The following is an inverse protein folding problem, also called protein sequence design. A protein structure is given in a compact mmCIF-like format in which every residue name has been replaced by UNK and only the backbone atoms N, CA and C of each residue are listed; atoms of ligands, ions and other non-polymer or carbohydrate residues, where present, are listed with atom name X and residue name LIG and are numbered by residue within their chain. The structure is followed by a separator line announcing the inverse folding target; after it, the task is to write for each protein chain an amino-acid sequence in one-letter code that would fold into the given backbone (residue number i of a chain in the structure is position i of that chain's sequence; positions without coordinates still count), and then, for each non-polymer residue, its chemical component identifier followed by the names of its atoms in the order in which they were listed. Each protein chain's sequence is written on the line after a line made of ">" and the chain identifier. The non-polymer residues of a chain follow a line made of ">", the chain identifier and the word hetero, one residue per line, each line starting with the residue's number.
data_IF_021843682266
#
_entry.id   IF_021843682266
#
_cell.length_a   1.000
_cell.length_b   1.000
_cell.length_c   1.000
_cell.angle_alpha   90.00
_cell.angle_beta   90.00
_cell.angle_gamma   90.00
#
_symmetry.space_group_name_H-M   'P 1'
#
loop_
_entity.id
_entity.type
_entity.pdbx_description
1 polymer ?
#
# COMPACT_ATOMS: atom_id res chain seq x y z
N UNK A 1 8.86 16.94 11.16
CA UNK A 1 7.93 16.51 12.38
C UNK A 1 6.77 17.15 12.79
N UNK A 2 6.82 18.42 13.16
CA UNK A 2 5.67 19.36 13.89
C UNK A 2 5.20 19.78 12.69
N UNK A 3 5.15 20.35 11.89
CA UNK A 3 4.51 20.54 10.22
C UNK A 3 3.47 19.46 10.02
N UNK A 4 3.60 18.10 9.70
CA UNK A 4 2.88 16.84 9.78
C UNK A 4 1.56 16.48 10.88
N UNK A 5 2.10 16.65 12.38
CA UNK A 5 1.76 16.48 13.34
C UNK A 5 0.41 17.80 13.10
N UNK A 6 0.64 18.90 12.78
CA UNK A 6 -0.72 20.07 12.84
C UNK A 6 -1.06 19.89 11.69
N UNK A 7 -0.90 19.25 10.42
CA UNK A 7 -1.87 18.94 9.29
C UNK A 7 -2.77 17.53 9.28
N UNK A 8 -1.95 16.46 10.30
CA UNK A 8 -3.05 15.58 11.11
C UNK A 8 -3.58 16.07 12.17
N UNK A 9 -3.74 16.95 12.72
CA UNK A 9 -4.86 17.27 13.64
C UNK A 9 -5.89 18.15 12.82
N UNK A 10 -5.49 18.78 11.78
CA UNK A 10 -6.23 19.40 10.94
C UNK A 10 -7.29 18.44 9.79
N UNK A 11 -6.44 17.47 9.91
CA UNK A 11 -7.30 15.98 8.90
C UNK A 11 -7.75 15.93 9.73
N UNK A 12 -7.76 15.62 11.10
CA UNK A 12 -8.46 14.92 12.16
C UNK A 12 -9.86 15.41 12.14
N UNK A 13 -9.77 17.15 12.52
CA UNK A 13 -11.30 17.81 12.75
C UNK A 13 -12.08 17.79 11.18
N UNK A 14 -11.43 17.52 9.66
CA UNK A 14 -12.31 17.35 8.57
C UNK A 14 -12.93 15.93 9.18
N UNK A 15 -11.77 14.79 9.74
CA UNK A 15 -12.75 13.92 9.54
C UNK A 15 -14.10 13.66 10.26
N UNK A 16 -13.74 14.18 11.99
CA UNK A 16 -15.09 14.59 12.69
C UNK A 16 -15.99 15.65 11.86
N UNK A 17 -15.74 16.05 11.08
CA UNK A 17 -16.73 17.17 10.32
C UNK A 17 -17.16 17.08 9.52
N UNK A 18 -16.49 15.18 8.73
CA UNK A 18 -17.55 15.30 7.55
C UNK A 18 -18.02 13.65 8.14
N UNK A 19 -17.89 12.81 9.31
CA UNK A 19 -18.23 11.29 9.27
C UNK A 19 -18.95 11.66 10.43
N UNK A 20 -19.04 13.11 11.37
CA UNK A 20 -19.76 13.64 12.40
C UNK A 20 -19.90 12.09 13.28
N UNK A 21 -21.24 11.92 13.77
CA UNK A 21 -21.76 10.41 14.46
C UNK A 21 -21.13 9.37 14.03
N UNK A 22 -21.00 9.24 12.50
CA UNK A 22 -20.61 7.23 11.82
C UNK A 22 -19.00 7.24 12.40
N UNK A 23 -18.23 8.43 12.67
CA UNK A 23 -17.25 8.25 12.98
C UNK A 23 -16.99 6.88 14.44
N UNK A 24 -18.21 6.73 15.19
CA UNK A 24 -18.19 5.84 16.02
C UNK A 24 -18.17 5.17 15.81
N UNK A 25 -18.80 4.68 14.43
CA UNK A 25 -18.77 3.22 13.97
C UNK A 25 -17.40 2.87 13.22
N UNK A 26 -16.88 3.38 13.01
CA UNK A 26 -14.91 2.85 12.89
C UNK A 26 -14.56 2.40 14.03
N UNK A 27 -14.42 3.15 15.02
CA UNK A 27 -14.11 2.75 16.58
C UNK A 27 -14.58 1.64 17.09
N UNK A 28 -16.11 1.32 16.77
CA UNK A 28 -16.77 0.01 16.91
C UNK A 28 -15.82 -1.12 16.12
N UNK A 29 -15.82 -0.71 14.71
CA UNK A 29 -15.34 -2.02 14.16
C UNK A 29 -13.95 -1.93 14.48
N UNK A 30 -13.05 -1.53 15.16
CA UNK A 30 -11.55 -1.70 15.02
C UNK A 30 -12.24 -2.46 16.82
N UNK A 31 -12.81 -1.96 17.39
CA UNK A 31 -13.33 -2.98 19.19
C UNK A 31 -13.34 -3.94 18.49
N UNK A 32 -14.56 -4.29 17.96
CA UNK A 32 -14.74 -5.54 17.33
C UNK A 32 -14.25 -6.67 16.96
N UNK A 33 -13.25 -5.98 16.21
CA UNK A 33 -11.83 -7.26 15.98
C UNK A 33 -11.00 -7.73 17.36
N UNK A 34 -10.84 -6.77 18.43
CA UNK A 34 -10.44 -7.11 20.03
C UNK A 34 -11.11 -8.09 20.26
N UNK A 35 -12.45 -8.20 20.12
CA UNK A 35 -13.72 -8.78 20.61
C UNK A 35 -13.80 -10.06 20.16
N UNK A 36 -13.27 -9.95 18.55
CA UNK A 36 -13.72 -11.04 18.16
C UNK A 36 -15.31 -11.16 17.69
N UNK A 37 -15.75 -10.10 17.37
CA UNK A 37 -16.92 -9.74 16.95
C UNK A 37 -17.07 -8.79 15.97
N UNK A 38 -16.20 -8.72 14.90
CA UNK A 38 -16.24 -8.04 13.62
C UNK A 38 -16.96 -8.12 13.13
N UNK A 39 -17.46 -6.76 12.33
CA UNK A 39 -18.68 -5.96 11.48
C UNK A 39 -18.88 -7.14 10.35
N UNK A 40 -17.41 -7.31 9.53
CA UNK A 40 -17.65 -8.28 8.94
C UNK A 40 -16.34 -9.56 9.00
N UNK A 41 -16.63 -10.67 8.97
CA UNK A 41 -15.39 -12.10 8.70
C UNK A 41 -14.48 -11.47 8.29
N UNK A 42 -14.30 -10.55 7.37
CA UNK A 42 -12.94 -10.52 6.72
C UNK A 42 -12.07 -9.24 7.85
N UNK A 43 -13.13 -8.61 7.92
CA UNK A 43 -12.15 -8.03 9.29
C UNK A 43 -11.27 -8.19 10.56
N UNK A 44 -11.89 -9.46 10.42
CA UNK A 44 -10.86 -10.31 12.19
C UNK A 44 -9.28 -9.77 11.67
N UNK A 45 -8.76 -10.75 10.59
CA UNK A 45 -7.68 -10.72 9.78
C UNK A 45 -6.97 -9.40 9.80
N UNK A 46 -7.25 -8.11 10.70
CA UNK A 46 -6.71 -6.91 10.88
C UNK A 46 -6.07 -6.67 11.84
N UNK A 47 -5.61 -7.27 12.29
CA UNK A 47 -4.95 -7.37 14.09
C UNK A 47 -4.34 -6.20 14.40
N UNK A 48 -3.76 -5.76 13.39
CA UNK A 48 -2.28 -4.71 13.82
C UNK A 48 -2.83 -3.64 14.78
N UNK A 49 -3.61 -2.40 13.63
CA UNK A 49 -4.17 -1.44 14.59
C UNK A 49 -5.20 -1.63 15.23
N UNK A 50 -6.17 -2.51 15.29
CA UNK A 50 -6.96 -2.11 16.63
C UNK A 50 -6.31 -2.90 17.77
N UNK A 51 -4.92 -3.53 17.89
CA UNK A 51 -4.63 -4.14 19.12
C UNK A 51 -3.39 -3.28 19.78
N UNK A 52 -3.15 -2.32 18.74
CA UNK A 52 -2.44 -1.19 19.23
C UNK A 52 -2.99 -0.12 19.86
N UNK A 53 -4.10 0.08 19.22
CA UNK A 53 -5.35 0.64 19.97
C UNK A 53 -5.72 -0.08 21.26
N UNK A 54 -5.88 -1.14 21.52
CA UNK A 54 -6.01 -1.81 23.02
C UNK A 54 -4.69 -1.42 23.91
N UNK A 55 -4.02 -1.77 23.20
CA UNK A 55 -2.50 -1.29 23.98
C UNK A 55 -2.38 -0.03 24.67
N UNK A 56 -2.72 0.84 23.94
CA UNK A 56 -2.80 2.48 24.12
C UNK A 56 -3.93 3.06 25.03
N UNK A 57 -5.07 2.55 25.00
CA UNK A 57 -6.11 2.45 25.92
C UNK A 57 -6.23 2.08 27.66
N UNK A 58 -4.84 1.09 27.37
CA UNK A 58 -4.51 1.48 28.95
C UNK A 58 -3.71 2.48 29.27
N UNK A 59 -3.29 3.53 28.42
CA UNK A 59 -3.08 4.88 28.70
C UNK A 59 -3.66 5.96 28.77
N UNK A 60 -4.66 5.48 27.92
CA UNK A 60 -5.54 7.23 27.70
C UNK A 60 -6.71 6.86 28.67
N UNK A 61 -6.97 5.80 29.42
CA UNK A 61 -7.77 5.47 29.96
C UNK A 61 -9.72 4.93 29.23
N UNK A 62 -9.23 4.84 28.07
CA UNK A 62 -10.23 4.17 27.27
C UNK A 62 -10.33 3.87 25.57
N UNK A 63 -10.79 2.64 25.10
CA UNK A 63 -10.87 2.81 23.35
C UNK A 63 -11.37 3.68 22.53
N UNK A 64 -12.24 4.32 22.51
CA UNK A 64 -12.37 5.77 21.90
C UNK A 64 -11.23 6.96 21.84
N UNK A 65 -10.87 7.25 23.29
CA UNK A 65 -9.70 8.64 23.32
C UNK A 65 -8.26 7.86 22.93
N UNK A 66 -7.96 6.50 22.84
CA UNK A 66 -6.88 5.74 22.25
C UNK A 66 -7.18 5.62 20.46
N UNK A 67 -8.06 5.48 20.18
CA UNK A 67 -8.22 5.58 18.53
C UNK A 67 -7.98 6.70 17.77
N UNK A 68 -8.62 8.03 18.80
CA UNK A 68 -8.49 9.43 17.89
C UNK A 68 -6.52 9.25 18.26
N UNK A 69 -6.11 9.54 19.32
CA UNK A 69 -5.02 9.34 19.23
C UNK A 69 -3.74 8.80 18.15
N UNK A 70 -4.19 7.13 18.37
CA UNK A 70 -3.99 6.59 16.74
C UNK A 70 -3.96 6.71 15.57
N UNK A 71 -5.19 7.69 15.28
CA UNK A 71 -5.63 7.73 13.77
C UNK A 71 -4.77 9.55 13.33
N UNK A 72 -4.38 10.33 14.63
CA UNK A 72 -3.76 11.26 14.70
C UNK A 72 -2.33 11.03 14.27
N UNK A 73 -1.57 9.87 15.21
CA UNK A 73 -0.17 9.78 15.52
C UNK A 73 -0.33 9.28 13.63
N UNK A 74 -0.55 7.98 13.50
CA UNK A 74 -0.37 7.45 12.13
C UNK A 74 -0.51 8.38 10.55
N UNK A 75 -1.44 9.84 10.96
CA UNK A 75 -1.43 10.65 10.13
C UNK A 75 -0.17 11.52 9.83
N UNK A 76 0.23 11.23 11.00
CA UNK A 76 1.52 12.11 11.45
C UNK A 76 2.71 11.73 11.01
N UNK A 77 2.80 10.55 10.97
CA UNK A 77 3.91 9.60 11.03
C UNK A 77 3.46 9.56 9.43
N UNK A 78 2.47 8.99 8.77
CA UNK A 78 2.31 8.99 7.04
C UNK A 78 2.96 10.20 6.53
N UNK A 79 2.56 11.53 6.91
CA UNK A 79 2.90 12.69 6.38
C UNK A 79 4.30 12.94 6.59
N UNK A 80 5.19 12.49 7.64
CA UNK A 80 6.49 12.89 7.96
C UNK A 80 7.52 11.99 7.05
N UNK A 81 7.10 10.78 6.87
CA UNK A 81 7.55 9.48 5.95
C UNK A 81 7.30 10.13 4.48
N UNK A 82 6.10 10.86 4.18
CA UNK A 82 6.19 11.55 2.72
C UNK A 82 7.05 12.35 2.96
N UNK A 83 7.34 13.73 3.55
CA UNK A 83 8.37 14.70 3.49
C UNK A 83 9.77 13.45 3.62
N UNK A 84 10.44 12.99 4.42
CA UNK A 84 11.57 12.63 4.47
C UNK A 84 11.97 11.72 3.78
N UNK A 85 11.25 10.76 2.96
CA UNK A 85 11.37 9.55 2.21
C UNK A 85 11.35 10.73 0.75
N UNK A 86 10.64 10.96 0.64
CA UNK A 86 10.57 11.66 -0.95
C UNK A 86 12.07 13.01 -1.03
N UNK A 87 12.21 13.64 -0.08
CA UNK A 87 13.39 14.31 0.03
C UNK A 87 14.67 13.80 0.16
N UNK A 88 14.74 12.59 0.65
CA UNK A 88 15.88 11.41 -0.08
C UNK A 88 16.13 11.19 -0.95
N UNK A 89 14.39 10.69 -1.85
CA UNK A 89 14.52 10.35 -3.19
C UNK A 89 14.85 11.49 -4.79
N UNK A 90 14.62 12.89 -3.87
CA UNK A 90 13.89 13.73 -4.68
C UNK A 90 14.07 15.31 -4.67
N UNK A 91 14.43 15.56 -3.76
CA UNK A 91 15.03 16.72 -2.63
C UNK A 91 13.61 16.91 -2.45
N UNK A 92 13.76 18.20 -1.67
CA UNK A 92 13.16 18.71 -1.04
C UNK A 92 11.64 19.58 -1.52
N UNK A 93 11.59 20.01 -2.82
CA UNK A 93 10.69 20.85 -3.32
C UNK A 93 9.96 19.58 -3.23
N UNK A 94 10.06 18.54 -4.23
CA UNK A 94 9.17 17.27 -4.40
C UNK A 94 8.62 16.69 -3.02
N UNK A 95 9.49 16.75 -2.25
CA UNK A 95 9.22 16.32 -0.85
C UNK A 95 7.87 17.12 -0.33
N UNK A 96 7.99 18.49 -0.32
CA UNK A 96 7.03 19.63 0.27
C UNK A 96 5.46 18.84 -0.80
N UNK A 97 5.82 18.92 -2.10
CA UNK A 97 4.74 18.57 -3.51
C UNK A 97 4.37 17.07 -2.58
N UNK A 98 5.14 16.18 -2.39
CA UNK A 98 4.31 14.72 -2.32
C UNK A 98 3.31 14.75 -0.71
N UNK A 99 3.66 15.61 0.29
CA UNK A 99 2.90 15.97 1.48
C UNK A 99 1.88 16.68 0.94
N UNK A 100 2.15 17.75 0.31
CA UNK A 100 0.71 18.73 0.01
C UNK A 100 -0.59 17.67 -0.71
N UNK A 101 0.15 17.13 -1.56
CA UNK A 101 -0.92 15.52 -2.31
C UNK A 101 -0.91 14.46 -1.39
N UNK A 102 -0.40 14.00 -0.60
CA UNK A 102 -0.84 13.46 0.62
C UNK A 102 -2.34 13.67 0.95
N UNK A 103 -2.05 15.08 1.71
CA UNK A 103 -3.27 15.43 2.76
C UNK A 103 -4.66 15.82 1.57
N UNK A 104 -3.88 16.82 0.28
CA UNK A 104 -5.12 16.40 -0.63
C UNK A 104 -6.01 15.58 -0.84
N UNK A 105 -5.20 13.91 -1.54
CA UNK A 105 -5.48 13.35 -2.12
C UNK A 105 -6.35 12.63 -0.76
N UNK A 106 -6.11 12.60 0.30
CA UNK A 106 -6.09 11.96 1.65
C UNK A 106 -7.83 12.73 2.22
N UNK A 107 -7.57 14.08 1.84
CA UNK A 107 -9.07 14.96 2.14
C UNK A 107 -10.10 14.44 1.37
N UNK A 108 -9.90 14.55 -0.30
CA UNK A 108 -10.53 14.16 -1.67
C UNK A 108 -11.58 12.67 -1.24
N UNK A 109 -10.30 11.65 -0.63
CA UNK A 109 -10.77 10.06 -0.35
C UNK A 109 -11.58 9.98 0.70
N UNK A 110 -11.89 11.35 1.46
CA UNK A 110 -13.06 11.46 3.01
C UNK A 110 -14.32 11.10 2.74
N UNK A 111 -14.92 10.49 2.57
CA UNK A 111 -16.06 9.71 2.36
C UNK A 111 -16.84 8.86 3.54
N UNK A 112 -18.06 9.63 3.54
CA UNK A 112 -18.74 8.60 4.81
C UNK A 112 -19.16 7.70 4.01
N UNK A 113 -19.67 6.22 5.26
CA UNK A 113 -19.94 6.44 6.50
C UNK A 113 -18.66 5.98 7.33
N UNK A 114 -17.33 5.25 6.49
CA UNK A 114 -16.11 4.66 7.02
C UNK A 114 -14.50 5.18 6.41
N UNK A 115 -14.08 5.18 7.86
CA UNK A 115 -12.63 5.04 8.07
C UNK A 115 -11.79 4.52 8.49
N UNK A 116 -11.37 3.35 8.69
CA UNK A 116 -10.85 2.76 9.65
C UNK A 116 -9.49 2.67 10.26
N UNK A 117 -9.26 2.38 11.84
CA UNK A 117 -7.33 2.70 11.84
C UNK A 117 -6.52 2.08 10.87
N UNK A 118 -6.73 0.30 10.60
CA UNK A 118 -6.00 -0.01 9.49
C UNK A 118 -5.59 0.56 8.29
N UNK A 119 -6.95 1.72 7.61
CA UNK A 119 -6.65 2.39 6.52
C UNK A 119 -5.59 3.36 6.70
N UNK A 120 -5.34 4.01 7.87
CA UNK A 120 -4.41 5.00 8.21
C UNK A 120 -2.74 4.09 8.60
N UNK A 121 -2.98 3.28 8.95
CA UNK A 121 -1.52 1.74 9.16
C UNK A 121 -1.06 1.50 7.43
N UNK A 122 -2.02 1.52 6.86
CA UNK A 122 -2.21 0.93 5.69
C UNK A 122 -1.10 1.82 4.68
N UNK A 123 -1.44 3.35 4.88
CA UNK A 123 -0.41 4.76 4.03
C UNK A 123 0.80 4.35 4.22
N UNK A 124 0.99 4.26 5.62
CA UNK A 124 2.13 4.22 6.21
C UNK A 124 3.40 3.00 5.59
N UNK A 125 2.72 1.60 5.92
CA UNK A 125 3.44 0.32 4.88
C UNK A 125 3.56 0.80 3.08
N UNK A 126 2.37 0.85 2.69
CA UNK A 126 2.45 1.46 0.99
C UNK A 126 3.80 3.03 0.92
N UNK A 127 3.41 3.53 1.94
CA UNK A 127 4.87 4.63 1.75
C UNK A 127 6.45 4.10 1.96
N UNK A 128 6.10 3.43 2.87
CA UNK A 128 7.60 2.29 2.88
C UNK A 128 7.92 1.60 1.71
N UNK A 129 6.55 1.03 1.44
CA UNK A 129 6.76 -0.28 0.02
C UNK A 129 7.27 0.62 -1.32
N UNK A 130 6.74 1.75 -1.46
CA UNK A 130 6.95 2.68 -2.13
C UNK A 130 8.79 3.09 -2.38
N UNK A 131 9.04 3.22 -1.21
CA UNK A 131 10.21 3.98 -1.22
C UNK A 131 10.61 3.03 -1.17
N UNK A 132 11.07 1.83 -0.91
CA UNK A 132 11.70 0.71 -1.19
C UNK A 132 12.12 0.28 -2.61
N UNK A 133 10.86 0.05 -3.22
CA UNK A 133 10.66 -0.04 -4.79
C UNK A 133 11.44 0.91 -5.34
N UNK A 134 11.39 2.42 -5.15
CA UNK A 134 11.92 3.39 -5.64
C UNK A 134 13.22 3.71 -5.51
N UNK A 135 13.88 3.21 -3.98
CA UNK A 135 15.22 3.09 -4.00
C UNK A 135 16.31 1.42 -4.31
N UNK A 136 15.29 0.28 -4.99
CA UNK A 136 15.99 -0.64 -5.15
C UNK A 136 16.56 -1.73 -3.88
N UNK A 137 15.59 -1.70 -2.42
CA UNK A 137 15.98 -2.35 -1.75
C UNK A 137 15.84 -3.97 -1.97
N UNK A 138 16.37 -4.58 -1.29
CA UNK A 138 17.06 -6.08 -1.02
C UNK A 138 15.40 -6.53 -0.61
N UNK A 139 15.52 -7.78 -1.25
CA UNK A 139 13.73 -8.66 -0.57
C UNK A 139 13.78 -8.65 0.81
N UNK A 140 15.16 -8.82 1.95
CA UNK A 140 14.66 -8.68 2.87
C UNK A 140 13.86 -7.27 3.76
N UNK A 141 14.15 -6.39 2.91
CA UNK A 141 13.23 -5.23 3.36
C UNK A 141 11.72 -5.81 3.30
N UNK A 142 11.72 -5.96 2.25
CA UNK A 142 9.99 -6.45 1.28
C UNK A 142 9.74 -7.26 2.65
N UNK A 143 10.07 -8.37 2.74
CA UNK A 143 9.80 -9.82 4.01
C UNK A 143 9.41 -9.25 4.75
N UNK A 144 9.87 -8.24 5.60
CA UNK A 144 9.83 -7.45 7.05
C UNK A 144 8.48 -6.77 7.09
N UNK A 145 8.71 -5.98 5.72
CA UNK A 145 7.47 -4.98 5.58
C UNK A 145 6.20 -5.80 5.35
N UNK A 146 6.43 -7.13 5.00
CA UNK A 146 5.11 -7.82 4.51
C UNK A 146 4.68 -8.55 6.11
N UNK A 147 5.75 -8.85 6.48
CA UNK A 147 5.60 -9.72 7.93
C UNK A 147 4.79 -8.75 8.70
N UNK A 148 4.63 -7.63 8.87
CA UNK A 148 4.01 -6.17 9.91
C UNK A 148 2.92 -5.76 8.66
N UNK A 149 2.55 -5.91 7.28
CA UNK A 149 1.90 -5.57 6.40
C UNK A 149 0.31 -6.46 6.76
N UNK A 150 1.07 -8.05 6.74
CA UNK A 150 -0.19 -8.74 6.62
C UNK A 150 -1.39 -8.78 7.41
N UNK A 151 -0.94 -8.35 8.97
CA UNK A 151 -1.25 -8.53 10.31
C UNK A 151 -2.01 -7.45 10.23
N UNK A 152 -1.78 -6.04 9.66
CA UNK A 152 -2.90 -4.97 8.93
C UNK A 152 -3.58 -5.46 8.25
N UNK A 153 -3.55 -5.64 6.89
CA UNK A 153 -4.84 -6.17 5.97
C UNK A 153 -4.43 -6.81 5.02
N UNK A 154 -5.26 -7.60 4.59
CA UNK A 154 -4.92 -8.48 2.85
C UNK A 154 -3.94 -8.04 2.18
N UNK A 155 -4.35 -6.35 1.69
CA UNK A 155 -3.74 -6.08 0.92
C UNK A 155 -2.35 -6.20 1.14
N UNK A 156 -1.24 -6.37 2.26
CA UNK A 156 -0.18 -6.79 2.40
C UNK A 156 0.56 -7.64 1.13
N UNK A 157 -0.61 -8.32 0.53
CA UNK A 157 -0.41 -9.36 -0.36
C UNK A 157 0.42 -8.90 -1.43
N UNK A 158 0.04 -7.39 -2.01
CA UNK A 158 0.76 -6.92 -2.62
C UNK A 158 2.28 -6.75 -2.83
N UNK A 159 2.83 -6.97 -1.88
CA UNK A 159 4.04 -6.72 -1.38
C UNK A 159 4.65 -7.74 -1.81
N UNK A 160 4.30 -8.79 -1.35
CA UNK A 160 4.85 -10.71 -1.56
C UNK A 160 4.38 -10.43 -3.41
N UNK A 161 3.10 -10.24 -4.20
CA UNK A 161 3.02 -10.23 -5.20
C UNK A 161 4.35 -9.41 -6.23
N UNK A 162 4.47 -8.34 -5.91
CA UNK A 162 5.91 -7.38 -6.30
C UNK A 162 7.22 -8.01 -6.06
N UNK A 163 7.35 -9.00 -5.06
CA UNK A 163 8.46 -10.19 -4.80
C UNK A 163 8.89 -10.87 -5.53
N UNK A 164 7.17 -11.46 -6.40
CA UNK A 164 7.46 -12.52 -7.40
C UNK A 164 7.57 -11.69 -8.86
N UNK A 165 6.24 -11.20 -8.88
CA UNK A 165 6.69 -10.15 -10.33
C UNK A 165 8.10 -9.50 -11.05
N UNK A 166 8.28 -9.06 -9.63
CA UNK A 166 10.16 -8.17 -10.17
C UNK A 166 10.70 -9.19 -10.97
N UNK A 167 11.33 -10.29 -10.22
CA UNK A 167 12.74 -10.80 -10.62
C UNK A 167 12.03 -11.73 -11.83
N UNK A 168 11.03 -11.68 -11.93
CA UNK A 168 10.32 -12.58 -13.15
C UNK A 168 10.29 -11.86 -14.66
N UNK A 169 10.05 -10.24 -14.27
CA UNK A 169 9.98 -9.43 -15.66
C UNK A 169 11.82 -9.12 -16.02
N UNK A 170 12.58 -8.97 -14.83
CA UNK A 170 14.03 -8.53 -15.00
C UNK A 170 14.54 -9.52 -15.64
N UNK A 171 14.02 -11.30 -15.44
CA UNK A 171 14.71 -12.27 -16.09
C UNK A 171 14.33 -12.04 -17.22
N UNK A 172 13.06 -11.93 -17.51
CA UNK A 172 12.47 -12.16 -19.14
C UNK A 172 13.00 -11.03 -19.85
N UNK A 173 13.17 -9.24 -19.11
CA UNK A 173 13.66 -8.44 -20.19
C UNK A 173 15.33 -8.49 -20.33
N UNK A 174 15.86 -8.99 -19.30
CA UNK A 174 17.40 -9.10 -19.46
C UNK A 174 18.02 -10.43 -20.47
N UNK A 175 17.12 -11.70 -20.28
CA UNK A 175 17.47 -12.34 -20.87
C UNK A 175 18.38 -13.48 -19.32
N UNK A 176 18.48 -13.27 -18.52
CA UNK A 176 19.04 -13.53 -17.66
C UNK A 176 18.22 -14.76 -16.77
N UNK A 177 19.31 -15.51 -15.31
CA UNK A 177 18.43 -15.65 -14.17
C UNK A 177 17.64 -14.83 -13.82
N UNK A 178 16.62 -15.43 -13.09
CA UNK A 178 15.79 -14.56 -12.04
C UNK A 178 16.23 -14.51 -10.82
N UNK A 179 16.32 -13.16 -9.95
CA UNK A 179 16.47 -13.28 -8.42
C UNK A 179 15.61 -14.69 -7.80
N UNK A 180 16.19 -15.31 -7.58
CA UNK A 180 15.43 -16.69 -7.08
C UNK A 180 15.56 -16.51 -5.49
N UNK A 181 16.46 -15.82 -4.48
CA UNK A 181 15.95 -15.68 -3.54
C UNK A 181 14.91 -14.64 -3.26
N UNK A 182 14.50 -13.42 -3.93
CA UNK A 182 13.56 -12.72 -4.18
C UNK A 182 11.73 -13.42 -4.37
N UNK A 183 12.00 -14.23 -5.07
CA UNK A 183 11.10 -14.94 -5.75
C UNK A 183 10.29 -15.99 -5.29
N UNK A 184 11.16 -16.50 -4.51
CA UNK A 184 10.89 -17.57 -3.54
C UNK A 184 10.47 -16.88 -2.37
N UNK A 185 11.23 -16.00 -1.60
CA UNK A 185 10.35 -15.80 -0.39
C UNK A 185 9.45 -14.62 -0.68
N UNK A 186 9.24 -14.42 -1.90
CA UNK A 186 7.85 -14.09 -2.92
C UNK A 186 6.66 -14.69 -2.38
N UNK A 187 7.14 -15.82 -2.86
CA UNK A 187 6.00 -17.17 -3.02
C UNK A 187 5.77 -17.34 -1.39
N UNK A 188 6.61 -17.56 -0.76
CA UNK A 188 6.72 -18.13 0.81
C UNK A 188 5.74 -17.14 1.24
N UNK A 189 5.95 -15.90 1.29
CA UNK A 189 5.36 -14.93 1.67
C UNK A 189 3.80 -14.71 1.32
N UNK A 190 3.22 -15.21 0.26
CA UNK A 190 1.90 -14.85 -0.32
C UNK A 190 1.52 -16.12 -0.03
N UNK A 191 2.26 -17.34 0.05
CA UNK A 191 1.49 -18.67 0.55
C UNK A 191 1.04 -18.66 1.92
N UNK A 192 2.24 -18.21 3.08
CA UNK A 192 2.08 -18.35 4.71
C UNK A 192 1.10 -17.17 4.64
N UNK A 193 1.24 -15.90 4.33
CA UNK A 193 0.25 -14.37 4.10
C UNK A 193 -1.23 -15.48 3.88
N UNK A 194 -1.82 -15.91 2.87
CA UNK A 194 -3.07 -16.64 2.62
C UNK A 194 -3.56 -17.45 4.44
N UNK A 195 -2.72 -18.06 3.93
CA UNK A 195 -2.96 -19.12 5.61
C UNK A 195 -3.22 -18.23 6.74
N UNK A 196 -1.90 -17.44 7.27
CA UNK A 196 -2.45 -16.89 8.47
C UNK A 196 -3.63 -16.00 8.55
N UNK A 197 -4.15 -15.11 7.43
CA UNK A 197 -5.47 -14.50 7.33
C UNK A 197 -6.46 -15.58 7.24
N UNK A 198 -6.55 -16.47 6.61
CA UNK A 198 -7.77 -17.65 7.40
C UNK A 198 -7.71 -18.15 8.53
N UNK A 199 -6.41 -18.60 8.94
CA UNK A 199 -5.94 -18.79 10.69
C UNK A 199 -6.70 -17.53 11.67
N UNK A 200 -6.27 -16.42 11.15
CA UNK A 200 -6.93 -15.13 11.83
C UNK A 200 -8.12 -15.06 11.88
N UNK A 201 -8.85 -15.25 10.77
CA UNK A 201 -10.20 -15.41 10.52
C UNK A 201 -10.89 -15.83 11.71
N UNK A 202 -10.17 -17.26 11.61
CA UNK A 202 -11.04 -18.80 12.26
C UNK A 202 -11.01 -18.85 13.53
N UNK A 203 -9.86 -18.48 14.27
CA UNK A 203 -9.14 -19.12 15.27
C UNK A 203 -9.57 -17.59 16.04
N UNK A 204 -9.78 -16.31 15.92
CA UNK A 204 -9.96 -15.08 16.57
C UNK A 204 -11.54 -15.16 16.23
N UNK A 205 -12.37 -15.30 15.69
CA UNK A 205 -13.74 -14.97 15.42
C UNK A 205 -14.56 -15.62 16.45
N UNK A 206 -14.90 -14.79 17.36
CA UNK A 206 -16.16 -15.32 18.22
C UNK A 206 -17.94 -15.15 17.01
N UNK A 207 -17.99 -14.03 16.40
CA UNK A 207 -18.81 -14.13 15.85
C UNK A 207 -18.71 -12.86 14.93
N UNK A 208 -19.80 -12.79 13.63
CA UNK A 208 -19.97 -11.69 12.65
C UNK A 208 -21.22 -10.89 13.26
N UNK A 209 -21.09 -9.44 13.29
CA UNK A 209 -22.41 -9.15 13.74
C UNK A 209 -22.53 -8.23 12.86
N UNK A 210 -22.21 -7.84 11.62
CA UNK A 210 -22.48 -6.50 10.84
C UNK A 210 -23.89 -6.99 10.02
N UNK A 211 -24.31 -8.52 9.55
CA UNK A 211 -26.00 -8.73 9.42
C UNK A 211 -26.42 -8.37 10.23
N UNK A 212 -26.26 -8.48 11.87
CA UNK A 212 -27.45 -7.86 12.48
C UNK A 212 -27.45 -6.72 12.57
N UNK A 213 -26.33 -5.89 12.43
CA UNK A 213 -26.28 -4.29 12.92
C UNK A 213 -26.76 -3.94 11.59
N UNK A 214 -26.35 -4.13 10.30
CA UNK A 214 -26.84 -3.61 9.37
C UNK A 214 -28.00 -4.04 8.63
N UNK A 215 -29.05 -4.59 8.78
CA UNK A 215 -29.73 -5.62 8.80
C UNK A 215 -29.88 -6.07 7.41
N UNK A 216 -28.77 -7.09 6.99
CA UNK A 216 -28.26 -7.73 5.89
C UNK A 216 -28.20 -8.90 5.48
N UNK A 217 -28.19 -9.75 5.04
CA UNK A 217 -27.81 -10.90 4.83
C UNK A 217 -26.57 -11.87 5.81
N UNK A 218 -26.39 -12.39 6.37
CA UNK A 218 -25.32 -13.26 6.63
C UNK A 218 -24.19 -13.93 5.71
N UNK A 219 -24.57 -13.90 4.50
CA UNK A 219 -23.64 -13.83 3.43
C UNK A 219 -22.88 -12.94 3.02
N UNK A 220 -23.16 -11.63 3.31
CA UNK A 220 -22.56 -10.48 3.15
C UNK A 220 -20.81 -10.12 3.12
N UNK A 221 -20.45 -11.14 4.18
CA UNK A 221 -19.54 -10.90 4.45
C UNK A 221 -18.21 -12.56 4.73
N UNK A 222 -18.72 -13.97 4.10
CA UNK A 222 -17.83 -15.12 4.45
C UNK A 222 -16.89 -14.90 3.44
N UNK A 223 -17.20 -14.59 2.42
CA UNK A 223 -16.20 -14.76 1.48
C UNK A 223 -15.87 -13.13 0.38
N UNK A 224 -14.66 -13.42 -0.28
CA UNK A 224 -14.50 -12.75 -1.34
C UNK A 224 -15.97 -12.52 -2.21
N UNK A 225 -16.72 -11.35 -1.85
CA UNK A 225 -17.75 -11.33 -3.09
C UNK A 225 -17.25 -11.00 -4.02
N UNK A 226 -17.98 -11.09 -5.61
CA UNK A 226 -17.45 -10.64 -6.52
C UNK A 226 -18.15 -9.49 -7.01
N UNK A 227 -17.79 -8.15 -6.41
CA UNK A 227 -17.93 -7.11 -6.40
C UNK A 227 -18.54 -6.18 -8.10
N UNK A 228 -17.75 -6.79 -8.98
CA UNK A 228 -17.61 -6.20 -10.77
C UNK A 228 -18.98 -5.91 -11.17
N UNK A 229 -19.70 -6.44 -11.04
CA UNK A 229 -21.28 -6.01 -12.04
C UNK A 229 -21.51 -4.96 -11.23
N UNK A 230 -21.63 -4.98 -9.65
CA UNK A 230 -22.07 -3.60 -8.76
C UNK A 230 -21.29 -2.38 -8.92
N UNK A 231 -20.15 -2.55 -9.01
CA UNK A 231 -18.86 -1.71 -8.72
C UNK A 231 -19.07 -0.83 -10.70
N UNK A 232 -19.06 -1.42 -11.45
CA UNK A 232 -19.37 -0.76 -13.24
C UNK A 232 -20.74 -0.40 -13.44
N UNK A 233 -21.76 -0.68 -12.22
CA UNK A 233 -23.49 0.10 -12.12
C UNK A 233 -22.92 1.56 -11.60
N UNK A 234 -22.60 1.15 -10.02
CA UNK A 234 -21.90 2.42 -9.42
C UNK A 234 -20.99 3.53 -10.65
N UNK A 235 -20.02 2.87 -10.89
CA UNK A 235 -19.20 3.87 -11.95
C UNK A 235 -20.26 4.61 -13.04
N UNK A 236 -21.04 3.62 -13.97
CA UNK A 236 -21.72 4.50 -14.42
C UNK A 236 -22.48 5.56 -13.93
N UNK A 237 -23.40 4.95 -12.90
CA UNK A 237 -24.21 5.96 -12.29
C UNK A 237 -23.47 7.27 -11.32
N UNK A 238 -22.67 7.43 -11.27
CA UNK A 238 -21.33 8.47 -10.59
C UNK A 238 -21.17 9.59 -12.08
N UNK A 239 -21.39 9.07 -12.83
CA UNK A 239 -21.48 9.86 -14.49
C UNK A 239 -22.85 10.35 -14.83
N UNK A 240 -23.98 9.83 -14.56
CA UNK A 240 -25.16 9.79 -14.77
C UNK A 240 -25.77 11.17 -13.86
N UNK A 241 -25.34 10.86 -12.44
CA UNK A 241 -25.76 11.74 -11.59
C UNK A 241 -24.74 12.33 -10.54
N UNK A 242 -24.03 13.08 -10.91
CA UNK A 242 -23.26 14.09 -10.35
C UNK A 242 -23.96 14.97 -8.93
N UNK A 243 -23.37 14.58 -7.78
CA UNK A 243 -23.80 14.94 -6.88
C UNK A 243 -22.67 15.27 -5.47
N UNK A 244 -22.70 16.15 -4.27
CA UNK A 244 -22.10 16.88 -3.36
C UNK A 244 -20.96 15.71 -2.76
N UNK A 245 -21.11 14.50 -2.84
CA UNK A 245 -20.37 13.27 -2.39
C UNK A 245 -19.15 13.18 -3.07
N UNK A 246 -19.33 13.87 -4.65
CA UNK A 246 -18.20 13.89 -5.40
C UNK A 246 -17.06 12.28 -5.52
N UNK A 247 -18.83 11.69 -5.81
CA UNK A 247 -18.21 9.87 -6.41
C UNK A 247 -17.23 9.53 -7.20
N UNK A 248 -17.01 10.90 -8.72
CA UNK A 248 -16.46 10.48 -9.85
C UNK A 248 -15.48 10.90 -9.48
N UNK A 249 -14.68 11.18 -8.28
CA UNK A 249 -13.34 11.13 -8.02
C UNK A 249 -12.53 9.75 -7.82
N UNK A 250 -13.35 8.42 -7.67
CA UNK A 250 -13.26 7.51 -7.54
C UNK A 250 -12.73 6.84 -9.04
N UNK A 251 -13.17 6.85 -9.44
CA UNK A 251 -13.05 6.39 -11.40
C UNK A 251 -11.86 7.79 -11.82
N UNK A 252 -11.84 8.58 -11.32
CA UNK A 252 -10.78 9.43 -11.61
C UNK A 252 -9.79 9.36 -10.94
N UNK A 253 -9.24 9.01 -9.90
CA UNK A 253 -7.96 8.38 -8.95
C UNK A 253 -7.90 6.86 -9.58
N UNK A 254 -8.68 6.08 -9.80
CA UNK A 254 -8.22 4.58 -10.25
C UNK A 254 -7.77 4.98 -11.62
N UNK A 255 -8.07 6.05 -12.57
CA UNK A 255 -7.17 6.49 -14.03
C UNK A 255 -5.97 7.02 -13.76
N UNK A 256 -5.95 7.94 -12.59
CA UNK A 256 -4.98 8.58 -12.18
C UNK A 256 -3.65 7.44 -12.22
N UNK A 257 -3.66 6.51 -10.77
CA UNK A 257 -3.14 5.48 -10.77
C UNK A 257 -2.76 4.67 -11.88
N UNK A 258 -3.89 4.41 -12.70
CA UNK A 258 -3.20 3.38 -13.72
C UNK A 258 -1.88 4.39 -14.73
N UNK A 259 -2.34 5.23 -15.34
CA UNK A 259 -1.91 6.51 -16.25
C UNK A 259 -0.46 6.80 -15.52
N UNK A 260 -0.36 7.14 -14.29
CA UNK A 260 0.72 7.17 -13.60
C UNK A 260 1.77 5.64 -13.67
N UNK A 261 1.16 4.48 -13.48
CA UNK A 261 1.67 3.47 -13.66
C UNK A 261 2.38 3.59 -15.18
N UNK A 262 1.71 3.76 -15.97
CA UNK A 262 1.90 3.32 -17.47
C UNK A 262 2.67 4.24 -18.01
N UNK A 263 2.93 5.67 -17.50
CA UNK A 263 3.92 6.81 -17.98
C UNK A 263 5.18 6.22 -17.08
N UNK A 264 5.06 5.72 -15.64
CA UNK A 264 6.46 5.30 -15.27
C UNK A 264 7.23 4.14 -15.89
N UNK A 265 5.79 3.10 -16.23
CA UNK A 265 6.57 2.11 -17.07
C UNK A 265 7.27 2.19 -18.57
N UNK A 266 6.78 3.73 -18.75
CA UNK A 266 7.00 3.82 -20.56
C UNK A 266 7.97 4.30 -20.08
N UNK A 267 8.44 5.14 -19.25
CA UNK A 267 10.11 5.88 -19.23
C UNK A 267 11.14 5.25 -18.75
N UNK A 268 10.80 3.92 -17.82
CA UNK A 268 12.16 2.86 -17.71
C UNK A 268 11.16 1.59 -17.27
N UNK A 269 10.98 1.22 -18.15
CA UNK A 269 10.48 -0.28 -18.41
C UNK A 269 10.73 -1.30 -17.32
N UNK A 270 12.22 -1.27 -17.60
CA UNK A 270 12.90 -2.25 -16.78
C UNK A 270 12.43 -1.86 -15.11
N UNK A 271 12.33 -0.53 -14.75
CA UNK A 271 12.92 -0.22 -13.05
C UNK A 271 10.81 -0.31 -12.54
N UNK A 272 10.37 0.23 -13.27
CA UNK A 272 9.15 0.73 -13.15
C UNK A 272 7.71 -0.71 -13.50
N UNK A 273 8.03 -1.66 -14.06
CA UNK A 273 7.03 -2.28 -15.24
C UNK A 273 6.39 -3.16 -13.78
N UNK A 274 7.05 -3.65 -13.30
CA UNK A 274 6.77 -4.48 -11.99
C UNK A 274 6.18 -4.03 -11.27
N UNK A 275 6.49 -2.46 -10.73
CA UNK A 275 5.47 -1.74 -9.94
C UNK A 275 4.04 -1.35 -10.69
N UNK A 276 4.04 -1.17 -11.66
CA UNK A 276 2.76 -0.28 -12.54
C UNK A 276 2.04 -1.83 -12.41
N UNK A 277 2.64 -3.41 -12.98
CA UNK A 277 1.78 -4.49 -13.11
C UNK A 277 0.69 -4.78 -11.15
N UNK A 278 1.80 -4.01 -10.41
CA UNK A 278 1.31 -4.26 -8.77
C UNK A 278 0.29 -3.40 -8.80
N UNK A 279 0.30 -2.21 -9.24
CA UNK A 279 -0.85 -1.09 -9.42
C UNK A 279 -1.98 -1.35 -10.12
N UNK A 280 -2.05 -2.07 -11.17
CA UNK A 280 -3.05 -2.66 -12.15
C UNK A 280 -3.85 -3.94 -11.31
N UNK A 281 -3.16 -4.36 -10.77
CA UNK A 281 -3.75 -5.35 -10.12
C UNK A 281 -4.29 -5.21 -8.42
N UNK A 282 -3.54 -3.82 -7.98
CA UNK A 282 -4.81 -3.33 -7.02
C UNK A 282 -5.73 -2.66 -7.49
N UNK A 283 -5.76 -2.01 -8.65
CA UNK A 283 -6.97 -1.37 -9.41
C UNK A 283 -8.19 -2.43 -9.26
N UNK A 284 -7.55 -3.08 -10.44
CA UNK A 284 -8.71 -4.60 -10.83
C UNK A 284 -9.21 -5.60 -9.24
N UNK A 285 -8.35 -5.23 -8.29
CA UNK A 285 -8.91 -5.87 -7.11
C UNK A 285 -9.73 -5.33 -6.59
N UNK A 286 -9.62 -3.83 -6.57
CA UNK A 286 -10.93 -3.30 -5.56
C UNK A 286 -12.15 -2.97 -6.85
N UNK A 287 -11.95 -3.39 -8.05
CA UNK A 287 -13.22 -3.56 -8.78
C UNK A 287 -13.87 -4.71 -8.82
N UNK A 288 -12.91 -5.86 -8.64
CA UNK A 288 -13.93 -7.26 -8.59
C UNK A 288 -13.99 -7.26 -7.34
N UNK A 289 -13.22 -7.37 -6.17
CA UNK A 289 -13.37 -7.53 -4.26
C UNK A 289 -13.81 -6.41 -3.57
N UNK A 290 -13.60 -5.06 -3.93
CA UNK A 290 -13.84 -4.14 -3.12
C UNK A 290 -15.32 -3.42 -3.43
N UNK A 291 -16.01 -2.97 -2.41
CA UNK A 291 -17.08 -1.98 -2.42
C UNK A 291 -16.59 -0.67 -2.79
N UNK A 292 -16.81 -0.41 -3.91
CA UNK A 292 -16.07 0.82 -4.18
C UNK A 292 -16.45 2.64 -3.96
N UNK A 293 -17.99 2.33 -3.41
CA UNK A 293 -18.48 3.17 -2.77
C UNK A 293 -18.21 3.71 -1.57
N UNK A 294 -16.76 2.87 -0.72
CA UNK A 294 -16.64 2.94 0.32
C UNK A 294 -14.64 3.95 -0.28
N UNK A 295 -14.67 5.15 -0.83
CA UNK A 295 -13.69 5.85 -1.09
C UNK A 295 -12.38 5.59 -0.41
N UNK A 296 -12.38 5.04 1.10
CA UNK A 296 -11.13 4.58 1.52
C UNK A 296 -10.42 3.59 1.39
N UNK A 297 -10.68 2.57 -0.16
CA UNK A 297 -9.98 1.50 -0.63
C UNK A 297 -9.23 2.61 -1.20
N UNK A 298 -8.79 3.44 -1.99
CA UNK A 298 -7.74 3.98 -2.56
C UNK A 298 -6.71 4.58 -1.75
N UNK A 299 -7.27 4.78 -0.39
CA UNK A 299 -6.21 5.49 0.42
C UNK A 299 -4.20 4.96 0.37
N UNK A 300 -4.48 3.63 0.09
CA UNK A 300 -3.32 3.03 -0.04
C UNK A 300 -2.52 3.19 -1.20
N UNK A 301 -2.79 3.53 -2.28
CA UNK A 301 -2.49 3.90 -3.59
C UNK A 301 -2.10 5.40 -3.49
N UNK A 302 -2.53 6.35 -2.56
CA UNK A 302 -2.28 7.63 -2.10
C UNK A 302 -0.47 7.67 -2.62
N UNK A 303 0.04 6.60 -1.19
CA UNK A 303 1.89 6.86 -1.69
C UNK A 303 2.62 6.59 -2.96
N UNK A 304 2.07 5.95 -3.89
CA UNK A 304 1.79 5.64 -5.15
C UNK A 304 1.68 6.85 -5.77
N UNK A 305 0.88 7.42 -6.02
CA UNK A 305 0.32 8.84 -6.64
C UNK A 305 1.44 9.87 -5.93
N UNK A 306 1.52 10.14 -4.95
CA UNK A 306 1.82 11.34 -3.96
C UNK A 306 3.58 11.40 -4.33
N UNK A 307 4.01 10.29 -4.30
CA UNK A 307 5.99 9.84 -4.29
C UNK A 307 6.38 9.65 -5.96
N UNK A 308 5.68 8.95 -6.18
CA UNK A 308 5.58 8.12 -7.45
C UNK A 308 5.04 9.32 -9.04
N UNK A 309 4.44 10.38 -8.80
CA UNK A 309 4.77 11.35 -9.66
C UNK A 309 6.16 11.90 -9.95
N UNK A 310 6.89 12.27 -8.46
CA UNK A 310 8.01 13.18 -9.07
C UNK A 310 9.44 12.31 -9.98
N UNK A 311 8.91 10.63 -10.11
CA UNK A 311 10.13 10.57 -11.10
C UNK A 311 9.90 10.68 -12.29
N UNK A 312 9.36 11.68 -12.23
CA UNK A 312 8.75 12.00 -13.90
C UNK A 312 9.54 13.27 -14.40
N UNK A 313 9.41 14.03 -12.53
CA UNK A 313 10.10 15.67 -12.69
C UNK A 313 11.87 15.58 -11.74
N UNK A 314 12.73 14.71 -12.77
CA UNK A 314 13.81 14.65 -12.29
C UNK A 314 14.44 16.30 -12.02
N UNK A 315 14.28 17.32 -11.45
CA UNK A 315 15.01 18.42 -10.92
C UNK A 315 16.11 18.09 -10.74
N UNK A 316 16.72 18.04 -11.89
CA UNK A 316 18.30 18.51 -12.06
C UNK A 316 19.19 17.39 -10.96
N UNK A 317 19.72 16.95 -11.36
CA UNK A 317 21.37 16.17 -11.17
C UNK A 317 22.20 17.67 -10.35
N UNK A 318 21.88 18.45 -10.33
CA UNK A 318 22.65 20.08 -10.56
C UNK A 318 22.76 19.93 -8.18
N UNK A 319 24.04 19.64 -7.72
CA UNK A 319 24.58 20.65 -6.79
C UNK A 319 25.82 19.78 -5.63
N UNK A 320 25.26 18.52 -5.51
CA UNK A 320 25.74 17.68 -4.34
C UNK A 320 26.39 16.66 -4.59
N UNK A 321 27.86 16.79 -5.14
CA UNK A 321 28.71 16.15 -5.27
C UNK A 321 28.81 14.39 -5.71
N UNK A 322 29.76 14.58 -6.78
CA UNK A 322 29.85 13.52 -7.59
C UNK A 322 30.40 12.27 -6.99
N UNK A 323 30.52 11.87 -5.54
CA UNK A 323 31.32 11.37 -5.14
C UNK A 323 31.38 10.25 -4.87
N UNK A 324 29.45 9.72 -5.00
CA UNK A 324 29.16 8.44 -4.64
C UNK A 324 28.09 8.22 -5.98
N UNK A 325 28.36 8.19 -6.88
CA UNK A 325 27.87 7.46 -8.05
C UNK A 325 28.43 5.68 -7.77
N UNK A 326 27.36 5.61 -6.68
CA UNK A 326 27.38 3.58 -6.57
C UNK A 326 27.08 3.48 -7.84
N UNK A 327 27.73 2.42 -8.74
CA UNK A 327 27.68 2.16 -9.88
C UNK A 327 26.31 1.95 -9.86
N UNK A 328 25.25 1.91 -11.23
CA UNK A 328 24.85 0.41 -11.65
C UNK A 328 24.98 0.04 -11.37
N UNK A 329 24.52 -1.53 -9.63
CA UNK A 329 24.32 -2.17 -9.57
C UNK A 329 25.63 -3.23 -10.28
N UNK A 330 26.81 -3.55 -10.28
CA UNK A 330 27.95 -4.16 -10.56
C UNK A 330 27.31 -5.43 -11.41
N UNK A 331 26.75 -5.10 -12.93
CA UNK A 331 26.27 -6.47 -13.51
C UNK A 331 27.52 -7.58 -13.27
N UNK A 332 27.05 -8.80 -12.24
CA UNK A 332 27.64 -9.27 -12.39
C UNK A 332 28.52 -10.18 -12.95
N UNK A 333 29.61 -9.80 -13.08
CA UNK A 333 30.51 -10.62 -14.47
C UNK A 333 29.98 -11.83 -14.26
N UNK A 334 29.76 -12.10 -15.33
CA UNK A 334 29.14 -13.86 -15.52
C UNK A 334 30.71 -14.18 -15.57
N UNK A 335 31.00 -15.17 -14.11
CA UNK A 335 31.66 -15.79 -13.72
C UNK A 335 32.43 -16.46 -15.61
N UNK A 336 33.64 -16.36 -15.61
CA UNK A 336 34.41 -16.17 -16.58
C UNK A 336 34.20 -17.79 -17.07
N UNK A 337 33.12 -17.91 -18.26
CA UNK A 337 34.06 -19.00 -18.73
C UNK A 337 35.47 -19.21 -19.44
N UNK A 338 36.38 -19.26 -19.24
CA UNK A 338 37.72 -19.73 -19.38
C UNK A 338 38.08 -20.92 -20.53
N UNK A 339 37.91 -20.00 -21.60
CA UNK A 339 38.18 -20.69 -22.53
C UNK A 339 39.56 -21.21 -22.61
N UNK A 340 39.62 -22.76 -22.39
CA UNK A 340 40.94 -23.53 -22.28
C UNK A 340 40.98 -23.89 -23.58
N UNK A 341 41.42 -23.46 -24.44
CA UNK A 341 41.88 -23.06 -25.81
C UNK A 341 43.27 -22.51 -25.89
N UNK A 342 44.15 -23.36 -26.20
CA UNK A 342 45.61 -22.95 -26.51
C UNK A 342 46.46 -22.89 -25.36
N UNK A 343 47.04 -24.23 -25.32
CA UNK A 343 48.99 -24.45 -25.33
C UNK A 343 49.16 -25.98 -25.36
N UNK A 344 48.93 -26.30 -26.46
CA UNK A 344 49.63 -27.64 -26.47
C UNK A 344 50.56 -27.69 -27.90
N UNK A 345 51.14 -27.01 -27.83
CA UNK A 345 52.33 -27.37 -29.30
C UNK A 345 53.39 -26.18 -29.35
N UNK A 346 54.63 -27.16 -28.56
CA UNK A 346 56.18 -26.45 -28.62
C UNK A 346 56.94 -28.31 -27.98
N UNK A 347 56.90 -29.10 -28.62
CA UNK A 347 58.71 -29.24 -29.80
C UNK A 347 59.42 -29.66 -28.62
N UNK A 348 59.91 -30.93 -29.10
CA UNK A 348 61.33 -31.02 -29.20
C UNK A 348 62.24 -31.18 -28.33
N UNK A 349 62.77 -32.35 -27.24
CA UNK A 349 64.23 -32.03 -27.65
C UNK A 349 64.78 -33.79 -26.65
#
# INVERSE_FOLDING_TARGET
>A
MIVSLLFAFAQFRMILLILGAAYRNSIDAALGVVQGQPHWRVFQSRVLSPWIIKGLSILTGGFPLAHIFFVIAMTALAGWLMLSLTDRCFGRRAAWGAFFLFHLLFCLLLAPPWLYAWDHASIILFTLFTYFVLTGKDWRWFAVLFSVAIFNRESGLYIALWMIADPLVKAVLDRARPQWAMLVAGLVCFGSGLVLLNMLRDLLLVKEVGPALFNMPEMAGRNFQNNFVMNVNFIKNFFENINFYFNMLIPCLMICILCLSFILSVRDFRRYFSLALVQVASVVSILVFGVISETRVLLESIPFLAMGIWVLFPEAEKGTSRTNRRRPFPLVKSAGFTDSADSMDRTVS
#
